data_IF_968849277182
#
_entry.id   IF_968849277182
#
_cell.length_a   1.000
_cell.length_b   1.000
_cell.length_c   1.000
_cell.angle_alpha   90.00
_cell.angle_beta   90.00
_cell.angle_gamma   90.00
#
_symmetry.space_group_name_H-M   'P 1'
#
loop_
_entity.id
_entity.type
_entity.pdbx_description
1 polymer ?
#
# COMPACT_ATOMS: atom_id res chain seq x y z
N UNK A 1 12.20 -7.08 -8.96
CA UNK A 1 11.82 -6.10 -8.69
C UNK A 1 10.03 -6.28 -8.71
N UNK A 2 9.35 -6.63 -10.05
CA UNK A 2 8.02 -6.80 -10.34
C UNK A 2 7.64 -7.85 -9.08
N UNK A 3 7.86 -9.22 -9.05
CA UNK A 3 7.63 -9.97 -7.99
C UNK A 3 7.41 -9.43 -6.52
N UNK A 4 8.38 -8.51 -6.18
CA UNK A 4 8.20 -8.10 -4.81
C UNK A 4 7.02 -7.33 -4.99
N UNK A 5 7.15 -5.97 -5.47
CA UNK A 5 5.76 -5.02 -5.50
C UNK A 5 4.28 -6.24 -5.67
N UNK A 6 4.33 -6.93 -6.33
CA UNK A 6 3.09 -7.67 -6.98
C UNK A 6 3.64 -8.84 -5.20
N UNK A 7 4.04 -9.39 -4.77
CA UNK A 7 4.05 -9.88 -3.19
C UNK A 7 3.10 -8.72 -2.25
N UNK A 8 3.99 -7.59 -2.15
CA UNK A 8 3.10 -6.78 -0.98
C UNK A 8 1.69 -6.33 -2.24
N UNK A 9 1.56 -6.06 -2.48
CA UNK A 9 0.44 -5.68 -3.94
C UNK A 9 -1.15 -7.03 -3.33
N UNK A 10 -0.54 -7.90 -3.54
CA UNK A 10 -1.54 -8.74 -2.93
C UNK A 10 -1.71 -9.14 -1.54
N UNK A 11 -1.06 -8.84 -0.72
CA UNK A 11 -0.47 -8.99 0.76
C UNK A 11 -1.72 -7.90 1.45
N UNK A 12 -1.39 -6.53 0.88
CA UNK A 12 -2.33 -5.28 1.28
C UNK A 12 -3.05 -5.19 0.53
N UNK A 13 -4.62 -4.37 1.18
CA UNK A 13 -5.62 -3.93 0.42
C UNK A 13 -6.16 -2.26 1.05
N UNK A 14 -6.80 -1.84 0.32
CA UNK A 14 -7.25 -0.36 0.63
C UNK A 14 -8.19 -0.45 1.73
N UNK A 15 -9.02 -1.79 1.87
CA UNK A 15 -9.52 -1.91 3.28
C UNK A 15 -9.30 -2.05 4.62
N UNK A 16 -8.02 -2.74 4.42
CA UNK A 16 -7.02 -2.81 5.94
C UNK A 16 -6.74 -1.24 6.47
N UNK A 17 -6.50 -1.48 7.93
CA UNK A 17 -5.96 0.20 8.50
C UNK A 17 -4.65 -0.13 8.19
N UNK A 18 -4.25 0.83 8.65
CA UNK A 18 -2.73 1.28 8.52
C UNK A 18 -1.95 0.48 9.24
N UNK A 19 -1.91 0.40 11.01
CA UNK A 19 -1.17 -0.72 11.71
C UNK A 19 -1.63 -2.33 10.58
N UNK A 20 -2.61 -2.63 10.46
CA UNK A 20 -2.13 -3.99 10.04
C UNK A 20 -1.57 -4.05 8.76
N UNK A 21 -1.42 -2.82 7.67
CA UNK A 21 -0.66 -2.75 6.45
C UNK A 21 0.96 -2.95 7.02
N UNK A 22 1.48 -1.94 8.16
CA UNK A 22 2.63 -1.98 8.83
C UNK A 22 3.17 -2.92 9.03
N UNK A 23 2.22 -3.98 9.79
CA UNK A 23 2.57 -5.63 10.33
C UNK A 23 2.75 -5.91 9.00
N UNK A 24 2.00 -6.62 7.69
CA UNK A 24 2.78 -7.01 6.94
C UNK A 24 3.64 -6.20 6.36
N UNK A 25 4.35 -5.23 6.30
CA UNK A 25 4.86 -4.66 5.75
C UNK A 25 6.78 -4.88 7.15
N UNK A 26 6.19 -4.95 8.47
CA UNK A 26 7.08 -5.83 9.25
C UNK A 26 7.94 -7.36 8.79
N UNK A 27 6.90 -8.10 8.68
CA UNK A 27 6.91 -9.65 8.14
C UNK A 27 7.66 -9.55 7.02
N UNK A 28 7.16 -8.63 5.54
CA UNK A 28 8.25 -8.55 4.27
C UNK A 28 9.13 -8.13 4.49
N UNK A 29 10.02 -7.20 5.17
CA UNK A 29 11.31 -6.84 5.54
C UNK A 29 12.01 -7.81 6.31
N UNK A 30 11.59 -8.60 6.89
CA UNK A 30 12.23 -9.59 8.16
C UNK A 30 12.18 -10.84 7.24
N UNK A 31 11.44 -11.20 6.51
CA UNK A 31 11.74 -11.86 5.06
C UNK A 31 12.76 -12.11 4.56
N UNK A 32 13.01 -10.56 3.95
CA UNK A 32 14.03 -10.45 2.95
C UNK A 32 15.45 -10.30 3.88
N UNK A 33 15.50 -9.78 5.26
CA UNK A 33 16.44 -9.96 6.06
C UNK A 33 17.15 -11.64 5.69
N UNK A 34 16.22 -12.23 6.69
CA UNK A 34 16.11 -13.83 6.37
C UNK A 34 17.01 -14.71 5.00
N UNK A 35 16.26 -13.84 3.94
CA UNK A 35 16.99 -13.97 2.83
C UNK A 35 18.43 -13.70 2.32
N UNK A 36 18.95 -12.41 2.75
CA UNK A 36 20.19 -11.81 2.81
C UNK A 36 20.95 -12.72 3.52
N UNK A 37 20.41 -12.96 4.68
CA UNK A 37 21.28 -14.07 5.98
C UNK A 37 21.48 -15.66 5.17
N UNK A 38 20.45 -16.28 4.56
CA UNK A 38 20.87 -17.47 3.92
C UNK A 38 21.57 -17.53 2.84
N UNK A 39 21.82 -16.13 1.69
CA UNK A 39 22.24 -16.05 0.55
C UNK A 39 24.08 -15.72 0.88
N UNK A 40 24.30 -15.35 2.49
CA UNK A 40 25.93 -15.28 3.07
C UNK A 40 25.99 -14.00 2.76
N UNK A 41 25.21 -13.07 2.58
CA UNK A 41 25.48 -11.82 2.60
C UNK A 41 26.24 -10.69 3.97
N UNK A 42 27.17 -10.68 3.81
CA UNK A 42 27.99 -9.54 5.17
C UNK A 42 27.29 -8.44 5.44
N UNK A 43 26.81 -7.62 6.55
CA UNK A 43 26.14 -7.21 7.11
C UNK A 43 26.49 -5.21 6.40
N UNK A 44 27.66 -5.39 6.06
CA UNK A 44 27.99 -3.98 5.31
C UNK A 44 28.24 -4.35 3.50
N UNK A 45 27.57 -5.48 3.04
CA UNK A 45 27.53 -5.57 1.27
C UNK A 45 26.52 -4.18 0.90
N UNK A 46 27.05 -3.58 0.36
CA UNK A 46 26.38 -2.19 -0.39
C UNK A 46 25.21 -2.75 -1.40
N UNK A 47 24.76 -4.08 -1.61
CA UNK A 47 23.66 -4.85 -2.14
C UNK A 47 22.10 -4.74 -0.88
N UNK A 48 22.89 -4.94 0.24
CA UNK A 48 21.81 -4.86 1.58
C UNK A 48 20.94 -3.42 1.42
N UNK A 49 21.75 -2.46 1.41
CA UNK A 49 21.54 -1.10 1.46
C UNK A 49 20.52 -0.63 0.56
N UNK A 50 21.09 -1.68 -1.21
CA UNK A 50 20.07 -1.28 -2.05
C UNK A 50 19.44 -1.83 -2.30
N UNK A 51 18.85 -3.33 -1.31
CA UNK A 51 17.93 -3.65 -1.61
C UNK A 51 16.77 -3.08 -0.44
N UNK A 52 17.49 -2.94 0.66
CA UNK A 52 16.47 -2.14 2.02
C UNK A 52 16.10 -0.79 1.10
N UNK A 53 16.57 -0.06 0.64
CA UNK A 53 16.18 1.41 -0.23
C UNK A 53 14.84 0.62 -1.15
N UNK A 54 15.51 -0.28 -2.24
CA UNK A 54 13.84 -0.64 -3.33
C UNK A 54 12.59 -0.72 -2.09
N UNK A 55 13.17 -1.76 -1.26
CA UNK A 55 12.15 -2.04 0.03
C UNK A 55 10.76 -1.09 0.52
N UNK A 56 11.99 0.18 0.55
CA UNK A 56 10.80 1.60 1.31
C UNK A 56 10.55 2.04 0.94
N UNK A 57 10.38 1.90 -0.77
CA UNK A 57 10.73 2.85 -2.12
C UNK A 57 9.17 2.06 -2.28
N UNK A 58 9.18 0.74 -2.68
CA UNK A 58 8.03 -0.03 -3.13
C UNK A 58 6.88 0.06 -2.30
N UNK A 59 7.28 0.16 -0.28
CA UNK A 59 6.35 0.31 0.05
C UNK A 59 5.83 1.79 0.62
N UNK A 60 6.40 2.69 0.29
CA UNK A 60 5.76 4.25 -0.24
C UNK A 60 4.87 4.51 -1.54
N UNK A 61 5.41 3.67 -2.56
CA UNK A 61 4.49 3.38 -4.03
C UNK A 61 2.85 2.73 -3.39
N UNK A 62 2.96 1.85 -3.10
CA UNK A 62 1.94 0.66 -2.62
C UNK A 62 0.77 1.97 -1.71
N UNK A 63 1.82 2.48 -0.56
CA UNK A 63 0.81 3.58 0.32
C UNK A 63 0.17 4.33 -0.67
N UNK A 64 0.92 5.25 -1.21
CA UNK A 64 0.19 6.22 -2.31
C UNK A 64 -0.80 5.74 -3.13
N UNK A 65 -0.58 4.74 -3.35
CA UNK A 65 -2.04 3.77 -4.58
C UNK A 65 -2.99 3.96 -3.77
N UNK A 66 -2.94 3.04 -2.43
CA UNK A 66 -3.87 3.15 -1.46
C UNK A 66 -4.13 4.25 -1.04
N UNK A 67 -4.08 5.18 -0.75
CA UNK A 67 -4.35 6.47 -0.28
C UNK A 67 -4.96 7.66 -1.74
N UNK A 68 -4.31 7.12 -2.56
CA UNK A 68 -5.30 7.83 -4.28
C UNK A 68 -7.06 7.04 -4.41
N UNK A 69 -6.56 5.26 -4.26
CA UNK A 69 -7.73 4.66 -4.38
C UNK A 69 -8.92 5.11 -3.12
N UNK A 70 -8.83 5.49 -2.17
CA UNK A 70 -9.42 5.58 -1.03
C UNK A 70 -9.90 7.11 -0.60
N UNK A 71 -9.32 8.00 -1.49
CA UNK A 71 -9.81 9.18 -1.76
C UNK A 71 -10.67 8.95 -3.04
N UNK A 72 -10.68 8.80 -4.41
CA UNK A 72 -11.21 8.61 -4.93
C UNK A 72 -12.86 8.30 -4.54
N UNK A 73 -12.49 6.84 -3.94
CA UNK A 73 -13.86 6.34 -3.86
C UNK A 73 -14.27 7.42 -2.37
N UNK A 74 -14.27 8.10 -1.83
CA UNK A 74 -14.76 9.17 -0.63
C UNK A 74 -15.53 9.97 -1.45
N UNK A 75 -14.53 10.67 -2.82
CA UNK A 75 -15.45 11.84 -3.81
C UNK A 75 -16.35 11.12 -4.56
N UNK A 76 -16.42 9.83 -5.27
CA UNK A 76 -17.79 9.50 -5.55
C UNK A 76 -18.47 9.18 -4.23
N UNK A 77 -18.67 8.31 -3.47
CA UNK A 77 -19.77 8.62 -2.35
C UNK A 77 -20.25 9.92 -2.03
N UNK A 78 -19.54 10.72 -2.12
CA UNK A 78 -19.31 12.06 -1.70
C UNK A 78 -20.53 12.56 -3.01
N UNK A 79 -20.45 12.74 -4.17
CA UNK A 79 -20.64 12.93 -5.10
C UNK A 79 -21.89 12.28 -5.24
N UNK A 80 -22.45 10.59 -5.61
CA UNK A 80 -23.71 9.88 -5.19
C UNK A 80 -24.66 10.59 -3.99
N UNK A 81 -24.55 11.31 -3.39
CA UNK A 81 -24.99 11.32 -1.86
C UNK A 81 -25.53 13.04 -2.47
N UNK A 82 -24.48 13.90 -3.13
CA UNK A 82 -24.77 14.94 -4.01
C UNK A 82 -26.03 14.77 -4.86
N UNK A 83 -25.60 13.94 -5.91
CA UNK A 83 -26.77 13.89 -6.46
C UNK A 83 -28.33 13.62 -6.13
N UNK A 84 -28.56 12.50 -5.25
CA UNK A 84 -29.48 12.00 -4.32
C UNK A 84 -30.57 12.93 -3.90
N UNK A 85 -29.42 13.83 -3.07
CA UNK A 85 -29.96 14.97 -2.29
C UNK A 85 -30.63 16.05 -2.87
N UNK A 86 -30.32 16.30 -4.62
CA UNK A 86 -30.37 17.48 -5.57
C UNK A 86 -31.86 16.84 -5.85
N UNK A 87 -31.92 15.09 -6.61
CA UNK A 87 -32.78 14.72 -6.83
C UNK A 87 -34.36 14.82 -5.98
N UNK A 88 -33.76 14.59 -4.95
CA UNK A 88 -35.07 14.49 -3.89
C UNK A 88 -35.29 15.66 -3.45
N UNK A 89 -34.61 17.30 -3.69
CA UNK A 89 -34.96 18.53 -3.56
C UNK A 89 -35.84 18.50 -5.20
N UNK A 90 -35.54 18.38 -5.95
CA UNK A 90 -36.54 18.54 -7.49
C UNK A 90 -37.48 17.90 -7.07
N UNK A 91 -37.94 16.52 -6.62
CA UNK A 91 -39.16 16.01 -6.37
C UNK A 91 -39.84 16.28 -5.31
N UNK A 92 -39.62 17.28 -4.38
CA UNK A 92 -40.23 18.10 -3.86
C UNK A 92 -40.58 19.61 -4.39
N UNK A 93 -40.64 20.01 -5.09
CA UNK A 93 -40.95 20.66 -5.63
C UNK A 93 -42.12 20.81 -6.89
#
# INVERSE_FOLDING_TARGET
MSEFADLIARAVNPSMTREARESVYGVVKEAVQRLQTRDGMEPDDPRIALQQHLVEETIRDVEADIARFTSLEKLERAHAAQVADEAAAARRR
#
